data_IF_126534730569
#
_entry.id   IF_126534730569
#
_cell.length_a   1.000
_cell.length_b   1.000
_cell.length_c   1.000
_cell.angle_alpha   90.00
_cell.angle_beta   90.00
_cell.angle_gamma   90.00
#
_symmetry.space_group_name_H-M   'P 1'
#
loop_
_entity.id
_entity.type
_entity.pdbx_description
1 polymer ?
#
# COMPACT_ATOMS: atom_id res chain seq x y z
N UNK A 1 6.17 4.15 -25.20
CA UNK A 1 5.15 4.99 -24.26
C UNK A 1 5.07 6.55 -24.62
N UNK A 2 4.58 7.62 -25.71
CA UNK A 2 4.89 8.96 -25.76
C UNK A 2 4.53 9.81 -24.21
N UNK A 3 5.95 10.60 -23.64
CA UNK A 3 5.61 11.49 -22.77
C UNK A 3 4.90 12.42 -22.99
N UNK A 4 3.71 13.26 -22.59
CA UNK A 4 3.39 14.35 -22.98
C UNK A 4 4.19 15.18 -22.10
N UNK A 5 4.25 16.80 -22.55
CA UNK A 5 4.98 17.45 -21.99
C UNK A 5 3.78 18.61 -21.32
N UNK A 6 2.44 18.26 -21.64
CA UNK A 6 1.39 19.13 -21.16
C UNK A 6 1.12 18.80 -19.76
N UNK A 7 1.03 19.78 -18.67
CA UNK A 7 0.82 19.34 -17.02
C UNK A 7 -0.73 18.89 -17.17
N UNK A 8 -0.83 18.04 -16.42
CA UNK A 8 -2.32 17.21 -16.00
C UNK A 8 -2.64 17.95 -14.73
N UNK A 9 -1.74 17.85 -14.05
CA UNK A 9 -2.57 18.75 -12.60
C UNK A 9 -3.13 17.48 -11.85
N UNK A 10 -2.99 16.33 -11.89
CA UNK A 10 -3.08 15.15 -10.64
C UNK A 10 -2.70 15.29 -9.49
N UNK A 11 -2.60 15.53 -8.89
CA UNK A 11 -2.38 16.03 -7.00
C UNK A 11 -2.44 15.47 -5.78
N UNK A 12 -3.93 15.22 -6.64
CA UNK A 12 -4.51 14.77 -4.91
C UNK A 12 -4.94 13.28 -5.30
N UNK A 13 -4.50 11.71 -4.15
CA UNK A 13 -4.42 10.74 -4.46
C UNK A 13 -6.08 10.42 -4.19
N UNK A 14 -6.60 9.62 -4.41
CA UNK A 14 -8.13 9.45 -4.13
C UNK A 14 -8.21 8.07 -3.06
N UNK A 15 -7.60 6.83 -3.55
CA UNK A 15 -7.46 6.02 -3.11
C UNK A 15 -6.03 4.83 -3.70
N UNK A 16 -5.81 4.09 -3.09
CA UNK A 16 -4.67 2.96 -3.88
C UNK A 16 -5.57 1.71 -3.61
N UNK A 17 -5.89 0.74 -4.74
CA UNK A 17 -6.46 -0.28 -4.97
C UNK A 17 -5.43 -1.15 -4.71
N UNK A 18 -5.48 -2.31 -3.59
CA UNK A 18 -4.90 -3.86 -3.97
C UNK A 18 -5.96 -4.98 -4.04
N UNK A 19 -5.09 -5.50 -4.95
CA UNK A 19 -6.17 -6.98 -5.24
C UNK A 19 -5.79 -7.77 -4.63
N UNK A 20 -6.73 -8.66 -4.05
CA UNK A 20 -6.50 -9.89 -2.60
C UNK A 20 -7.11 -10.63 -3.10
N UNK A 21 -6.39 -12.23 -2.36
CA UNK A 21 -7.26 -13.48 -2.63
C UNK A 21 -7.86 -13.72 -1.69
N UNK A 22 -8.24 -13.30 -0.48
CA UNK A 22 -9.18 -13.32 0.41
C UNK A 22 -9.45 -12.03 1.17
N UNK A 23 -10.87 -11.65 0.54
CA UNK A 23 -11.33 -10.39 1.03
C UNK A 23 -11.40 -10.41 2.84
N UNK A 24 -11.73 -11.34 3.35
CA UNK A 24 -11.76 -11.46 4.80
C UNK A 24 -10.61 -11.29 5.71
N UNK A 25 -10.08 -12.51 5.27
CA UNK A 25 -8.51 -12.29 5.72
C UNK A 25 -7.82 -10.60 5.41
N UNK A 26 -8.09 -10.01 4.31
CA UNK A 26 -7.42 -8.56 3.80
C UNK A 26 -8.19 -7.76 4.80
N UNK A 27 -9.01 -7.98 5.10
CA UNK A 27 -10.23 -6.78 5.97
C UNK A 27 -9.83 -6.65 7.36
N UNK A 28 -9.38 -8.17 8.02
CA UNK A 28 -9.14 -8.19 9.50
C UNK A 28 -7.37 -8.01 9.32
N UNK A 29 -6.46 -8.37 8.52
CA UNK A 29 -5.09 -7.32 8.23
C UNK A 29 -5.26 -5.77 8.59
N UNK A 30 -5.99 -5.62 7.59
CA UNK A 30 -5.66 -4.05 7.55
C UNK A 30 -6.56 -2.99 8.31
N UNK A 31 -8.08 -3.56 8.97
CA UNK A 31 -8.55 -3.65 10.16
C UNK A 31 -7.15 -3.46 11.53
N UNK A 32 -6.74 -4.44 11.64
CA UNK A 32 -5.37 -4.35 12.61
C UNK A 32 -4.81 -3.25 12.18
N UNK A 33 -4.20 -2.87 11.22
CA UNK A 33 -3.19 -2.21 10.89
C UNK A 33 -3.19 -1.11 10.66
N UNK A 34 -4.64 -0.62 10.62
CA UNK A 34 -5.06 1.05 10.98
C UNK A 34 -5.91 1.38 12.12
N UNK A 35 -6.28 0.21 12.87
CA UNK A 35 -7.23 0.47 13.87
C UNK A 35 -8.45 1.22 13.19
N UNK A 36 -9.13 0.87 11.93
CA UNK A 36 -10.09 1.54 11.57
C UNK A 36 -10.93 -0.14 10.44
N UNK A 37 -12.05 0.04 10.85
CA UNK A 37 -13.13 -0.77 10.37
C UNK A 37 -13.49 -0.16 8.89
N UNK A 38 -14.03 -0.73 7.57
CA UNK A 38 -14.11 -0.50 6.54
C UNK A 38 -15.36 0.76 6.40
N UNK A 39 -15.62 1.44 5.79
CA UNK A 39 -16.38 2.43 5.11
C UNK A 39 -17.64 2.00 4.41
N UNK A 40 -16.89 1.14 3.34
CA UNK A 40 -17.55 0.77 2.40
C UNK A 40 -17.36 -0.62 2.02
N UNK A 41 -18.57 -1.92 1.71
CA UNK A 41 -18.02 -2.91 1.53
C UNK A 41 -19.06 -3.72 0.60
N UNK A 42 -18.64 -4.32 -0.18
CA UNK A 42 -19.94 -4.98 -0.74
C UNK A 42 -19.10 -6.06 -2.45
N UNK A 43 -20.10 -6.16 -3.22
CA UNK A 43 -19.60 -7.45 -4.32
C UNK A 43 -20.56 -6.15 -6.24
N UNK A 44 -19.34 -6.33 -7.07
CA UNK A 44 -19.56 -5.65 -8.27
C UNK A 44 -20.03 -6.94 -9.32
N UNK A 45 -20.61 -6.62 -9.95
CA UNK A 45 -20.49 -7.15 -11.13
C UNK A 45 -20.59 -6.29 -12.24
N UNK A 46 -19.84 -6.36 -13.30
CA UNK A 46 -19.91 -5.34 -14.35
C UNK A 46 -19.05 -5.15 -15.73
N UNK A 47 -19.80 -6.00 -16.85
CA UNK A 47 -18.49 -5.64 -17.95
C UNK A 47 -17.95 -4.74 -18.66
N UNK A 48 -18.92 -3.22 -18.62
CA UNK A 48 -17.88 -2.16 -18.82
C UNK A 48 -17.27 -1.85 -17.53
N UNK A 49 -16.92 -2.38 -16.32
CA UNK A 49 -16.29 -1.91 -15.45
C UNK A 49 -14.66 -2.31 -15.62
N UNK A 50 -14.99 -4.20 -15.83
CA UNK A 50 -14.38 -4.84 -16.09
C UNK A 50 -13.19 -4.03 -17.52
N UNK A 51 -13.92 -3.85 -18.39
CA UNK A 51 -13.08 -3.32 -20.03
C UNK A 51 -12.52 -1.84 -19.39
N UNK A 52 -12.77 -1.01 -18.51
CA UNK A 52 -12.17 0.10 -18.10
C UNK A 52 -10.90 -0.07 -17.45
N UNK A 53 -10.54 -1.54 -16.96
CA UNK A 53 -9.74 -1.95 -16.04
C UNK A 53 -8.62 -3.17 -17.00
N UNK A 54 -9.19 -3.13 -18.28
CA UNK A 54 -8.28 -4.09 -19.13
C UNK A 54 -9.11 -5.33 -19.74
N UNK A 55 -9.78 -5.93 -18.30
CA UNK A 55 -10.32 -7.10 -18.36
C UNK A 55 -11.73 -7.10 -18.96
N UNK A 56 -12.17 -8.98 -19.39
CA UNK A 56 -13.35 -8.75 -19.86
C UNK A 56 -14.63 -8.89 -19.17
N UNK A 57 -14.25 -8.61 -18.08
CA UNK A 57 -15.16 -8.41 -16.69
C UNK A 57 -14.98 -8.33 -15.93
N UNK A 58 -15.52 -7.86 -14.54
CA UNK A 58 -15.59 -7.35 -13.25
C UNK A 58 -16.23 -8.27 -12.42
N UNK A 59 -16.19 -8.97 -12.24
CA UNK A 59 -17.13 -9.84 -10.83
C UNK A 59 -15.92 -10.23 -9.66
N UNK A 60 -16.72 -9.37 -8.58
CA UNK A 60 -15.55 -8.48 -7.29
C UNK A 60 -16.38 -8.71 -6.20
N UNK A 61 -15.94 -8.73 -5.19
CA UNK A 61 -15.68 -8.23 -3.85
C UNK A 61 -15.15 -7.42 -3.42
N UNK A 62 -15.37 -6.49 -2.68
CA UNK A 62 -14.45 -4.70 -2.19
C UNK A 62 -14.93 -4.78 -0.98
N UNK A 63 -13.88 -4.14 -0.30
CA UNK A 63 -14.15 -3.17 1.05
C UNK A 63 -13.03 -1.88 0.95
N UNK A 64 -13.38 -1.00 1.06
CA UNK A 64 -12.65 0.28 1.78
C UNK A 64 -12.16 0.68 2.99
N UNK A 65 -11.25 1.14 3.18
CA UNK A 65 -10.30 1.70 4.75
C UNK A 65 -10.14 2.85 4.61
N UNK A 66 -10.85 4.25 5.14
CA UNK A 66 -9.78 5.45 4.73
C UNK A 66 -9.03 5.73 6.01
N UNK A 67 -7.62 6.19 5.23
CA UNK A 67 -6.95 6.82 6.68
C UNK A 67 -7.30 8.21 6.92
N UNK A 68 -6.28 8.88 7.81
CA UNK A 68 -6.39 10.04 8.25
C UNK A 68 -6.57 11.52 6.95
N UNK A 69 -5.49 10.90 6.16
CA UNK A 69 -5.41 11.88 5.28
C UNK A 69 -6.53 12.06 4.35
N UNK A 70 -7.55 11.19 4.17
CA UNK A 70 -8.81 10.45 3.16
C UNK A 70 -8.38 9.69 2.20
N UNK A 71 -6.73 9.25 2.35
CA UNK A 71 -6.59 8.09 1.19
C UNK A 71 -7.37 6.53 2.03
N UNK A 72 -7.98 6.08 0.28
CA UNK A 72 -8.75 5.00 0.68
C UNK A 72 -7.78 3.91 0.23
N UNK A 73 -7.71 2.69 1.32
CA UNK A 73 -7.43 1.76 1.02
C UNK A 73 -8.37 0.91 0.33
N UNK A 74 -8.53 0.75 -0.82
CA UNK A 74 -9.47 -0.10 -1.48
C UNK A 74 -9.14 -2.00 -1.58
N UNK A 75 -9.80 -2.74 -0.62
CA UNK A 75 -9.31 -4.32 -0.77
C UNK A 75 -10.05 -5.00 -2.15
N UNK A 76 -9.63 -5.48 -3.01
CA UNK A 76 -10.40 -5.77 -4.34
C UNK A 76 -9.90 -7.32 -4.30
N UNK A 77 -11.00 -8.31 -3.93
CA UNK A 77 -11.26 -9.60 -4.38
C UNK A 77 -12.09 -9.75 -5.81
N UNK A 78 -11.09 -10.13 -6.83
CA UNK A 78 -11.69 -10.97 -8.19
C UNK A 78 -12.19 -11.80 -8.04
N UNK A 79 -13.24 -12.02 -8.35
CA UNK A 79 -13.82 -13.81 -8.65
C UNK A 79 -14.19 -13.89 -10.01
N UNK A 80 -13.62 -13.18 -10.70
CA UNK A 80 -13.81 -13.28 -12.24
C UNK A 80 -13.39 -11.84 -13.26
N UNK A 81 -12.73 -12.19 -13.65
CA UNK A 81 -11.58 -13.29 -13.76
C UNK A 81 -10.76 -13.27 -12.68
N UNK A 82 -10.90 -14.45 -11.98
CA UNK A 82 -9.59 -14.74 -10.75
C UNK A 82 -8.05 -14.53 -11.29
N UNK A 83 -7.08 -13.82 -10.67
CA UNK A 83 -5.97 -13.10 -10.95
C UNK A 83 -4.82 -13.67 -10.14
N UNK A 84 -3.51 -14.34 -10.57
CA UNK A 84 -2.53 -14.74 -9.96
C UNK A 84 -1.90 -13.90 -9.03
N UNK A 85 -1.14 -13.88 -8.35
CA UNK A 85 -0.14 -13.08 -7.44
C UNK A 85 0.78 -12.42 -8.25
N UNK A 86 0.76 -11.14 -8.26
CA UNK A 86 2.41 -10.66 -8.79
C UNK A 86 3.76 -11.01 -8.93
N UNK A 87 4.06 -11.13 -7.20
CA UNK A 87 5.04 -11.61 -6.63
C UNK A 87 6.23 -10.79 -7.30
N UNK A 88 5.90 -9.30 -7.08
CA UNK A 88 7.32 -8.53 -6.55
C UNK A 88 8.32 -8.32 -6.01
N UNK A 89 9.42 -7.92 -6.27
CA UNK A 89 10.53 -7.44 -5.09
C UNK A 89 10.90 -5.77 -5.34
N UNK A 90 11.23 -5.49 -4.35
CA UNK A 90 11.72 -3.73 -4.46
C UNK A 90 12.32 -3.32 -5.61
N UNK A 91 13.11 -3.84 -6.36
CA UNK A 91 14.10 -4.04 -7.70
C UNK A 91 13.22 -4.02 -9.06
N UNK A 92 11.95 -4.54 -8.98
CA UNK A 92 11.32 -5.13 -10.32
C UNK A 92 10.75 -3.53 -10.92
N UNK A 93 11.10 -3.01 -11.76
CA UNK A 93 10.33 -1.50 -12.43
C UNK A 93 8.86 -2.33 -12.35
N UNK A 94 7.90 -1.17 -11.80
CA UNK A 94 6.83 -1.45 -12.03
C UNK A 94 6.10 -2.26 -10.73
N UNK A 95 7.15 -2.40 -9.80
CA UNK A 95 6.41 -2.67 -8.52
C UNK A 95 6.16 -1.52 -7.48
N UNK A 96 5.50 -1.68 -6.61
CA UNK A 96 5.34 -0.49 -5.89
C UNK A 96 4.92 -0.95 -4.18
N UNK A 97 4.95 0.29 -3.72
CA UNK A 97 4.21 -0.19 -1.72
C UNK A 97 3.66 0.77 -1.43
N UNK A 98 2.73 0.57 -0.25
CA UNK A 98 1.99 1.35 0.30
C UNK A 98 3.12 2.11 1.59
N UNK A 99 3.12 2.91 1.91
CA UNK A 99 4.40 3.81 2.75
C UNK A 99 3.51 4.47 4.00
N UNK A 100 3.00 4.14 5.33
CA UNK A 100 2.79 4.70 6.16
C UNK A 100 3.40 5.31 6.91
N UNK A 101 3.29 6.78 7.31
CA UNK A 101 3.70 8.02 8.10
C UNK A 101 3.79 7.13 9.56
N UNK A 102 4.94 7.18 10.26
CA UNK A 102 4.72 6.87 12.01
C UNK A 102 5.46 8.12 12.69
N UNK A 103 4.97 8.58 13.62
CA UNK A 103 5.77 9.40 14.66
C UNK A 103 6.49 8.75 15.54
N UNK A 104 6.23 8.04 16.39
CA UNK A 104 7.46 6.74 17.14
C UNK A 104 6.91 5.49 16.52
N UNK A 105 8.83 5.86 15.92
CA UNK A 105 9.41 4.77 15.07
C UNK A 105 9.25 3.39 15.87
N UNK A 106 10.20 3.74 16.55
CA UNK A 106 10.28 2.27 17.81
C UNK A 106 9.25 1.52 18.45
N UNK A 107 7.94 2.21 19.17
CA UNK A 107 7.20 2.04 19.51
C UNK A 107 6.35 1.15 18.57
N UNK A 108 6.24 1.45 17.40
CA UNK A 108 5.12 0.99 16.51
C UNK A 108 5.99 0.07 15.91
N UNK A 109 7.35 0.05 15.10
CA UNK A 109 7.74 -1.55 15.34
C UNK A 109 7.68 -2.40 16.42
N UNK A 110 7.98 -1.94 17.27
CA UNK A 110 8.13 -3.07 18.56
C UNK A 110 6.47 -3.87 18.90
N UNK A 111 5.81 -2.94 18.26
CA UNK A 111 4.07 -3.23 18.86
C UNK A 111 3.55 -4.05 17.63
N UNK A 112 4.29 -3.67 16.05
CA UNK A 112 4.17 -4.53 15.05
C UNK A 112 4.74 -5.96 15.10
N UNK A 113 6.07 -6.20 15.46
CA UNK A 113 6.82 -7.72 15.90
C UNK A 113 5.71 -8.30 17.29
N UNK A 114 5.48 -7.60 18.06
CA UNK A 114 4.52 -8.30 19.51
C UNK A 114 3.33 -8.99 18.90
N UNK A 115 2.88 -8.36 17.74
CA UNK A 115 1.79 -8.62 16.69
C UNK A 115 1.83 -9.81 15.99
N UNK A 116 2.92 -10.24 15.53
CA UNK A 116 3.33 -11.04 14.78
C UNK A 116 3.42 -10.88 13.18
N UNK A 117 3.48 -9.74 12.93
CA UNK A 117 3.94 -9.09 12.15
C UNK A 117 5.62 -9.64 11.34
N UNK A 118 5.28 -9.89 10.40
CA UNK A 118 6.99 -10.62 9.74
C UNK A 118 7.33 -9.33 8.81
N UNK A 119 8.65 -8.55 9.06
CA UNK A 119 9.34 -7.64 8.27
C UNK A 119 10.26 -8.29 7.64
N UNK A 120 10.63 -7.33 5.89
CA UNK A 120 11.40 -8.38 5.32
C UNK A 120 13.05 -8.76 5.95
N UNK A 121 12.95 -7.79 6.61
CA UNK A 121 15.00 -7.63 7.01
C UNK A 121 14.37 -6.61 8.88
N UNK A 122 15.60 -6.40 9.36
CA UNK A 122 15.84 -5.23 9.53
C UNK A 122 15.59 -4.26 9.44
N UNK A 123 14.64 -2.88 10.72
CA UNK A 123 14.43 -1.67 10.22
C UNK A 123 15.88 -1.16 9.69
N UNK A 124 15.85 0.17 9.41
CA UNK A 124 17.37 0.88 8.80
C UNK A 124 17.03 2.28 8.64
N UNK A 125 17.78 3.32 8.95
CA UNK A 125 18.43 4.44 9.36
C UNK A 125 19.12 4.98 8.62
N UNK A 126 18.64 5.78 7.90
CA UNK A 126 19.83 6.78 6.14
C UNK A 126 20.72 7.65 6.96
N UNK A 127 21.79 6.87 6.83
CA UNK A 127 23.46 7.49 7.90
C UNK A 127 24.14 8.29 6.82
N UNK A 128 25.21 9.42 6.79
CA UNK A 128 25.78 9.81 5.99
C UNK A 128 26.67 8.92 5.53
N UNK A 129 26.63 9.13 3.87
CA UNK A 129 27.26 8.39 3.41
C UNK A 129 26.96 7.60 2.39
N UNK A 130 25.71 7.42 2.78
CA UNK A 130 24.60 6.20 2.45
C UNK A 130 23.51 6.93 1.29
N UNK A 131 23.22 7.88 1.72
CA UNK A 131 21.56 8.59 1.37
C UNK A 131 22.41 10.22 0.95
N UNK A 132 21.55 10.65 -0.39
CA UNK A 132 21.42 11.76 -0.30
C UNK A 132 20.47 12.62 -0.67
N UNK A 133 19.54 13.96 -0.39
CA UNK A 133 20.27 14.64 0.19
C UNK A 133 20.58 14.63 2.03
N UNK A 134 21.50 15.64 2.49
CA UNK A 134 21.66 14.88 3.89
C UNK A 134 20.62 15.32 5.00
N UNK A 135 19.81 16.33 4.39
CA UNK A 135 18.18 16.69 4.62
C UNK A 135 17.78 15.11 4.89
N UNK A 136 17.55 14.25 4.50
CA UNK A 136 16.69 12.69 4.35
C UNK A 136 17.58 12.05 5.81
N UNK A 137 18.76 12.64 6.17
CA UNK A 137 19.26 11.99 7.51
C UNK A 137 18.35 11.63 8.59
N UNK A 138 18.69 10.44 9.60
CA UNK A 138 17.45 9.86 10.16
C UNK A 138 16.37 9.39 9.96
N UNK A 139 15.72 9.25 8.82
CA UNK A 139 15.00 9.21 7.97
C UNK A 139 14.85 7.59 8.42
N UNK A 140 14.18 6.73 8.57
CA UNK A 140 13.98 5.93 9.73
C UNK A 140 12.80 4.54 8.94
N UNK A 141 12.93 3.23 8.03
CA UNK A 141 12.28 2.45 7.26
C UNK A 141 12.09 1.27 8.20
N UNK A 142 10.87 0.24 7.78
CA UNK A 142 11.01 -0.76 7.49
C UNK A 142 9.98 -1.05 6.83
N UNK A 143 10.01 -2.44 5.61
CA UNK A 143 9.51 -3.22 5.18
C UNK A 143 8.63 -4.26 5.29
N UNK A 144 7.39 -4.76 5.27
CA UNK A 144 7.09 -5.74 5.35
C UNK A 144 5.82 -6.21 4.39
N UNK A 145 5.17 -7.00 4.10
CA UNK A 145 3.97 -8.00 3.88
C UNK A 145 2.24 -7.90 3.82
N UNK A 146 1.54 -7.52 3.73
CA UNK A 146 0.21 -8.05 4.06
C UNK A 146 0.21 -10.03 3.36
N UNK A 147 -1.07 -10.39 3.71
CA UNK A 147 -1.51 -11.47 3.58
C UNK A 147 -1.26 -12.41 1.98
N UNK A 148 -0.93 -10.97 0.71
CA UNK A 148 -1.24 -11.69 -0.60
C UNK A 148 0.58 -11.24 -1.25
N UNK A 149 1.08 -10.75 -0.09
CA UNK A 149 2.72 -10.09 -0.72
C UNK A 149 2.56 -8.66 -1.03
N UNK A 150 1.52 -8.25 -1.09
CA UNK A 150 1.63 -6.71 -1.19
C UNK A 150 2.51 -6.01 -0.74
N UNK A 151 3.60 -5.15 -0.60
CA UNK A 151 4.30 -4.76 -0.24
C UNK A 151 3.89 -3.46 0.23
N UNK A 152 4.42 -3.76 1.80
CA UNK A 152 3.64 -1.84 2.97
C UNK A 152 5.40 -1.64 2.99
N UNK A 153 5.30 -0.56 3.42
CA UNK A 153 6.60 0.33 4.62
C UNK A 153 5.56 1.31 5.57
N UNK A 154 6.42 1.08 6.88
CA UNK A 154 6.45 1.86 7.97
C UNK A 154 7.28 3.10 7.44
N UNK A 155 7.16 4.07 7.99
CA UNK A 155 8.41 5.54 7.56
C UNK A 155 8.32 6.70 9.02
N UNK A 156 9.28 6.67 9.45
CA UNK A 156 9.43 7.99 10.13
C UNK A 156 10.25 9.11 9.17
N UNK A 157 10.11 10.32 8.41
CA UNK A 157 10.82 10.87 7.52
C UNK A 157 11.77 11.60 7.75
N UNK A 158 12.61 12.53 7.34
CA UNK A 158 12.98 13.51 7.49
C UNK A 158 13.39 14.45 6.25
N UNK A 159 13.67 15.85 6.46
CA UNK A 159 13.92 16.48 5.07
C UNK A 159 12.80 16.28 4.42
N UNK A 160 13.15 16.38 2.88
CA UNK A 160 12.05 16.26 2.09
C UNK A 160 11.37 15.49 1.53
N UNK A 161 10.97 13.88 2.84
CA UNK A 161 10.37 12.64 3.10
C UNK A 161 9.07 13.04 4.44
N UNK A 162 9.51 14.76 4.97
CA UNK A 162 8.21 14.46 5.70
C UNK A 162 7.72 15.52 5.46
N UNK A 163 7.25 16.26 4.58
CA UNK A 163 6.09 16.66 4.11
C UNK A 163 4.33 16.00 4.10
#
# INVERSE_FOLDING_TARGET
>A
MAVSSTPINLTLAAHVGISVSDLDASIAFYTALTGREPVAQGTMHSVPFGKSQGLPVAKLRYATINLDNSLGIDLIQFQEPVGERTGGVANRPGSMHLCLRVDDFDAVYTRMKDAGYDFLGDDYTFIEGEVTPDAALGTRVAYFNDPDGTNLEIIRPEGGFAS
#
